data_IF_193622972711
#
_entry.id   IF_193622972711
#
_cell.length_a   1.000
_cell.length_b   1.000
_cell.length_c   1.000
_cell.angle_alpha   90.00
_cell.angle_beta   90.00
_cell.angle_gamma   90.00
#
_symmetry.space_group_name_H-M   'P 1'
#
loop_
_entity.id
_entity.type
_entity.pdbx_description
1 polymer ?
#
# COMPACT_ATOMS: atom_id res chain seq x y z
N UNK A 1 50.91 80.27 -38.34
CA UNK A 1 52.04 79.81 -39.12
C UNK A 1 51.52 78.36 -39.99
N UNK A 2 51.07 78.52 -41.04
CA UNK A 2 51.53 77.10 -42.28
C UNK A 2 50.92 75.63 -41.50
N UNK A 3 50.30 75.09 -42.15
CA UNK A 3 49.60 74.47 -43.70
C UNK A 3 50.04 72.89 -43.29
N UNK A 4 49.10 72.48 -43.67
CA UNK A 4 48.40 71.11 -44.59
C UNK A 4 48.60 69.56 -44.12
N UNK A 5 47.99 68.97 -44.58
CA UNK A 5 47.04 68.35 -45.83
C UNK A 5 46.15 67.45 -45.61
N UNK A 6 45.19 67.22 -46.45
CA UNK A 6 44.51 66.08 -47.12
C UNK A 6 45.59 64.94 -46.95
N UNK A 7 44.78 63.77 -47.13
CA UNK A 7 44.84 62.78 -48.00
C UNK A 7 43.49 61.64 -47.26
N UNK A 8 43.06 61.49 -48.55
CA UNK A 8 41.87 60.59 -48.63
C UNK A 8 42.10 59.28 -48.60
N UNK A 9 41.29 58.43 -48.48
CA UNK A 9 41.77 56.88 -48.80
C UNK A 9 40.66 55.79 -48.28
N UNK A 10 39.53 55.62 -48.80
CA UNK A 10 39.40 54.16 -49.78
C UNK A 10 38.46 53.59 -48.16
N UNK A 11 37.03 53.42 -48.94
CA UNK A 11 36.19 52.93 -48.74
C UNK A 11 36.53 51.38 -48.35
N UNK A 12 36.60 50.28 -47.53
CA UNK A 12 36.30 49.02 -47.55
C UNK A 12 34.66 48.25 -47.05
N UNK A 13 33.42 48.54 -47.65
CA UNK A 13 32.42 47.78 -46.89
C UNK A 13 32.68 46.46 -46.96
N UNK A 14 32.51 45.81 -45.39
CA UNK A 14 32.77 44.87 -45.10
C UNK A 14 31.47 44.15 -44.58
N UNK A 15 30.97 43.24 -45.89
CA UNK A 15 29.74 43.02 -45.59
C UNK A 15 30.08 42.06 -44.77
N UNK A 16 28.93 41.95 -43.51
CA UNK A 16 28.59 41.61 -42.49
C UNK A 16 27.92 40.21 -42.86
N UNK A 17 28.72 38.90 -43.07
CA UNK A 17 27.69 37.89 -43.17
C UNK A 17 26.86 37.78 -41.87
N UNK A 18 25.45 37.97 -41.69
CA UNK A 18 25.03 37.40 -40.96
C UNK A 18 24.33 35.86 -40.68
N UNK A 19 26.00 35.46 -39.88
CA UNK A 19 25.17 34.05 -39.76
C UNK A 19 24.02 33.69 -39.58
N UNK A 20 23.18 33.37 -39.82
CA UNK A 20 22.07 32.06 -39.72
C UNK A 20 21.73 31.24 -38.81
N UNK A 21 22.81 31.23 -38.15
CA UNK A 21 22.71 29.41 -37.12
C UNK A 21 22.15 29.24 -35.88
N UNK A 22 21.32 31.14 -35.48
CA UNK A 22 20.07 30.77 -34.73
C UNK A 22 19.29 30.10 -34.57
N UNK A 23 18.36 29.72 -35.96
CA UNK A 23 17.24 29.16 -35.47
C UNK A 23 16.76 28.04 -35.54
N UNK A 24 17.39 27.08 -36.08
CA UNK A 24 17.53 25.94 -35.92
C UNK A 24 17.65 25.17 -34.38
N UNK A 25 18.60 25.82 -33.53
CA UNK A 25 18.48 25.41 -32.25
C UNK A 25 17.36 25.49 -31.00
N UNK A 26 16.73 26.82 -31.92
CA UNK A 26 15.40 27.56 -31.03
C UNK A 26 14.41 26.34 -31.49
N UNK A 27 14.42 25.93 -32.91
CA UNK A 27 13.16 24.99 -33.01
C UNK A 27 13.48 23.41 -32.15
N UNK A 28 14.60 23.47 -32.20
CA UNK A 28 15.05 22.22 -31.23
C UNK A 28 14.31 21.82 -30.20
N UNK A 29 15.22 23.03 -29.56
CA UNK A 29 14.30 23.31 -27.65
C UNK A 29 13.27 23.55 -27.85
N UNK A 30 12.53 24.36 -28.66
CA UNK A 30 10.93 24.24 -28.89
C UNK A 30 10.26 23.31 -28.60
N UNK A 31 10.48 22.16 -29.46
CA UNK A 31 10.20 20.37 -29.76
C UNK A 31 10.63 19.74 -28.68
N UNK A 32 11.92 20.09 -27.93
CA UNK A 32 12.22 18.90 -26.63
C UNK A 32 11.57 19.82 -25.95
N UNK A 33 11.21 20.76 -25.53
CA UNK A 33 10.01 21.48 -24.35
C UNK A 33 8.51 20.72 -24.63
N UNK A 34 8.15 21.04 -25.71
CA UNK A 34 6.88 20.75 -25.85
C UNK A 34 6.70 18.90 -25.69
N UNK A 35 7.67 18.16 -26.01
CA UNK A 35 7.88 16.89 -25.47
C UNK A 35 7.74 17.00 -24.45
N UNK A 36 8.60 17.26 -23.43
CA UNK A 36 8.75 17.05 -21.89
C UNK A 36 7.46 17.41 -21.60
N UNK A 37 6.71 18.81 -21.88
CA UNK A 37 5.33 18.94 -21.24
C UNK A 37 4.26 18.07 -21.24
N UNK A 38 4.42 17.31 -22.49
CA UNK A 38 3.81 16.18 -23.18
C UNK A 38 3.64 14.91 -22.06
N UNK A 39 5.52 14.89 -21.60
CA UNK A 39 5.33 13.75 -20.70
C UNK A 39 5.20 13.94 -19.54
N UNK A 40 5.23 14.89 -18.84
CA UNK A 40 4.65 15.31 -17.75
C UNK A 40 3.57 15.54 -17.33
N UNK A 41 2.50 16.09 -18.84
CA UNK A 41 1.35 15.76 -18.78
C UNK A 41 0.18 14.19 -18.05
N UNK A 42 1.04 13.04 -19.54
CA UNK A 42 1.05 12.09 -18.81
C UNK A 42 0.90 11.45 -17.94
N UNK A 43 2.31 11.65 -17.26
CA UNK A 43 2.77 11.18 -15.94
C UNK A 43 1.85 11.78 -14.82
N UNK A 44 1.31 13.01 -14.83
CA UNK A 44 0.15 13.15 -13.90
C UNK A 44 -1.18 12.21 -14.23
N UNK A 45 -1.62 12.44 -15.26
CA UNK A 45 -2.77 11.22 -15.36
C UNK A 45 -2.81 10.36 -15.01
N UNK A 46 -1.58 9.16 -15.41
CA UNK A 46 -1.06 8.10 -15.22
C UNK A 46 -1.21 7.90 -13.25
N UNK A 47 -0.15 8.95 -13.25
CA UNK A 47 -0.37 8.97 -11.26
C UNK A 47 -1.09 9.09 -10.93
N UNK A 48 -2.22 9.66 -11.56
CA UNK A 48 -3.72 10.04 -10.88
C UNK A 48 -4.43 8.85 -10.86
N UNK A 49 -4.42 7.80 -11.74
CA UNK A 49 -4.91 6.42 -12.44
C UNK A 49 -4.42 5.47 -11.21
N UNK A 50 -2.84 5.45 -10.84
CA UNK A 50 -2.45 4.63 -10.27
C UNK A 50 -2.52 5.09 -8.78
N UNK A 51 -2.82 6.22 -8.54
CA UNK A 51 -3.02 6.47 -7.35
C UNK A 51 -4.50 5.58 -6.29
N UNK A 52 -5.68 5.13 -7.63
CA UNK A 52 -6.84 4.55 -7.05
C UNK A 52 -6.38 3.57 -5.80
N UNK A 53 -6.89 3.51 -5.21
CA UNK A 53 -6.83 2.36 -4.08
C UNK A 53 -7.85 1.53 -4.88
N UNK A 54 -8.00 0.25 -4.64
CA UNK A 54 -8.75 -1.49 -5.02
C UNK A 54 -9.88 -1.03 -4.15
N UNK A 55 -10.61 -1.30 -4.95
CA UNK A 55 -12.09 -1.87 -4.48
C UNK A 55 -12.32 -2.51 -3.10
N UNK A 56 -12.97 -2.52 -2.36
CA UNK A 56 -13.48 -3.63 -1.59
C UNK A 56 -14.45 -5.06 -2.33
N UNK A 57 -13.53 -6.04 -2.13
CA UNK A 57 -14.27 -7.25 -2.85
C UNK A 57 -15.03 -7.89 -1.59
N UNK A 58 -15.96 -8.85 -2.59
CA UNK A 58 -16.70 -9.46 -1.85
C UNK A 58 -16.10 -10.53 -1.19
N UNK A 59 -16.09 -11.08 -0.44
CA UNK A 59 -15.34 -12.40 0.02
C UNK A 59 -16.51 -13.30 -0.20
N UNK A 60 -15.93 -14.40 -1.46
CA UNK A 60 -16.92 -15.43 -2.33
C UNK A 60 -16.86 -16.45 -0.80
N UNK A 61 -17.90 -16.46 -0.45
CA UNK A 61 -18.26 -17.42 0.38
C UNK A 61 -19.62 -18.44 -0.37
N UNK A 62 -19.23 -18.71 -1.10
CA UNK A 62 -20.22 -19.20 -2.18
C UNK A 62 -19.47 -19.50 -3.39
N UNK A 63 -19.06 -20.37 -3.39
CA UNK A 63 -18.51 -21.47 -4.78
C UNK A 63 -19.64 -21.57 -5.87
N UNK A 64 -19.59 -21.59 -7.30
CA UNK A 64 -20.41 -22.06 -7.53
C UNK A 64 -21.17 -23.16 -7.61
N UNK A 65 -22.20 -23.51 -6.46
CA UNK A 65 -22.95 -24.04 -6.02
C UNK A 65 -23.15 -25.34 -5.92
N UNK A 66 -22.12 -25.48 -4.84
CA UNK A 66 -21.74 -27.19 -4.15
C UNK A 66 -21.15 -27.52 -2.59
N UNK A 67 -20.20 -27.01 -2.30
CA UNK A 67 -19.45 -27.52 -1.30
C UNK A 67 -19.20 -26.27 -0.32
N UNK A 68 -19.42 -26.22 0.69
CA UNK A 68 -19.12 -25.35 1.89
C UNK A 68 -17.30 -25.45 2.03
N UNK A 69 -16.63 -24.53 2.05
CA UNK A 69 -15.40 -24.30 1.91
C UNK A 69 -14.56 -25.22 2.74
N UNK A 70 -13.70 -25.77 2.65
CA UNK A 70 -13.00 -26.37 3.78
C UNK A 70 -12.37 -25.25 4.94
N UNK A 71 -11.93 -25.52 5.42
CA UNK A 71 -11.49 -25.04 6.94
C UNK A 71 -10.12 -24.59 6.52
N UNK A 72 -10.03 -22.76 6.67
CA UNK A 72 -8.45 -22.26 6.19
C UNK A 72 -8.72 -22.15 4.75
N UNK A 73 -9.64 -22.13 3.93
CA UNK A 73 -9.80 -21.86 2.10
C UNK A 73 -10.20 -20.77 2.14
N UNK A 74 -10.86 -20.06 2.51
CA UNK A 74 -11.54 -18.75 2.12
C UNK A 74 -10.17 -17.58 2.98
N UNK A 75 -9.53 -18.19 4.39
CA UNK A 75 -8.28 -17.16 4.69
C UNK A 75 -7.29 -17.46 4.08
N UNK A 76 -6.54 -18.30 3.57
CA UNK A 76 -5.71 -18.32 2.15
C UNK A 76 -5.92 -17.96 0.80
N UNK A 77 -7.26 -17.93 0.86
CA UNK A 77 -7.41 -17.63 -0.77
C UNK A 77 -7.01 -15.75 -0.48
N UNK A 78 -8.29 -15.76 0.48
CA UNK A 78 -7.93 -13.78 0.93
C UNK A 78 -6.58 -13.55 0.65
N UNK A 79 -5.92 -14.06 1.45
CA UNK A 79 -4.13 -13.88 1.23
C UNK A 79 -4.06 -13.79 0.09
N UNK A 80 -4.21 -15.13 -1.05
CA UNK A 80 -3.70 -14.63 -1.94
C UNK A 80 -3.88 -13.62 -2.70
N UNK A 81 -5.50 -13.57 -3.01
CA UNK A 81 -6.07 -12.23 -3.39
C UNK A 81 -5.65 -11.29 -2.94
N UNK A 82 -5.43 -10.72 -1.58
CA UNK A 82 -4.86 -9.29 -1.53
C UNK A 82 -3.47 -9.53 -2.18
N UNK A 83 -2.51 -10.46 -2.10
CA UNK A 83 -1.11 -10.26 -2.44
C UNK A 83 -1.12 -10.34 -4.34
N UNK A 84 -2.62 -10.70 -4.88
CA UNK A 84 -2.25 -10.81 -5.88
C UNK A 84 -2.93 -9.19 -6.53
N UNK A 85 -3.81 -8.71 -5.64
CA UNK A 85 -4.10 -7.17 -5.63
C UNK A 85 -2.80 -6.13 -5.73
N UNK A 86 -1.81 -6.40 -4.78
CA UNK A 86 -1.04 -5.40 -4.87
C UNK A 86 -0.01 -5.91 -6.01
N UNK A 87 0.03 -7.30 -6.61
CA UNK A 87 1.34 -6.90 -7.90
C UNK A 87 0.18 -6.42 -9.17
N UNK A 88 -0.77 -6.72 -9.36
CA UNK A 88 -1.87 -6.42 -10.29
C UNK A 88 -2.89 -5.47 -10.14
N UNK A 89 -3.49 -4.25 -9.26
CA UNK A 89 -3.64 -3.09 -9.47
C UNK A 89 -2.99 -2.48 -10.49
N UNK A 90 -3.83 -1.17 -10.48
CA UNK A 90 -3.33 -0.23 -11.47
C UNK A 90 -2.08 0.03 -11.19
N UNK A 91 -0.69 0.30 -12.21
CA UNK A 91 0.51 0.58 -11.96
C UNK A 91 1.38 -0.59 -11.00
N UNK A 92 0.79 -1.94 -11.56
CA UNK A 92 1.62 -2.49 -10.50
C UNK A 92 1.77 -2.52 -8.93
N UNK A 93 2.94 -3.06 -8.09
CA UNK A 93 3.22 -3.02 -7.33
C UNK A 93 4.40 -1.55 -7.54
N UNK A 94 3.92 -0.75 -6.61
CA UNK A 94 4.62 0.65 -6.66
C UNK A 94 5.44 1.62 -5.56
N UNK A 95 5.87 0.72 -4.88
CA UNK A 95 7.10 0.68 -3.60
C UNK A 95 8.62 0.81 -3.83
N UNK A 96 8.24 -0.38 -4.89
CA UNK A 96 9.90 -0.01 -5.80
C UNK A 96 10.37 0.64 -6.95
N UNK A 97 8.84 1.25 -7.10
CA UNK A 97 9.36 2.25 -8.72
C UNK A 97 10.49 3.31 -8.38
N UNK A 98 11.31 3.40 -9.62
CA UNK A 98 12.34 4.46 -9.74
C UNK A 98 12.40 5.17 -10.92
N UNK A 99 11.15 5.14 -11.48
CA UNK A 99 10.76 5.94 -12.67
C UNK A 99 9.72 6.98 -12.37
N UNK A 100 9.23 7.93 -13.14
CA UNK A 100 8.21 8.43 -12.79
C UNK A 100 7.01 7.86 -13.76
N UNK A 101 5.90 7.85 -13.53
CA UNK A 101 5.03 8.58 -12.01
C UNK A 101 5.25 7.96 -10.78
N UNK A 102 5.52 6.64 -10.73
CA UNK A 102 5.63 5.77 -9.52
C UNK A 102 6.48 6.71 -8.71
N UNK A 103 7.73 6.50 -9.18
CA UNK A 103 8.74 7.31 -8.05
C UNK A 103 8.13 8.72 -7.32
N UNK A 104 6.99 9.51 -7.98
CA UNK A 104 6.12 10.78 -7.56
C UNK A 104 4.99 10.26 -6.37
N UNK A 105 4.67 8.84 -6.38
CA UNK A 105 3.51 8.41 -5.47
C UNK A 105 4.21 8.18 -4.30
N UNK A 106 3.69 8.29 -3.34
CA UNK A 106 4.10 8.44 -1.71
C UNK A 106 2.83 7.57 -0.82
N UNK A 107 1.76 7.85 -1.02
CA UNK A 107 0.16 7.65 -0.46
C UNK A 107 0.21 6.18 -0.86
N UNK A 108 0.01 5.74 -2.26
CA UNK A 108 -0.18 4.49 -2.35
C UNK A 108 1.37 3.35 -2.34
N UNK A 109 2.45 3.79 -2.18
CA UNK A 109 3.37 3.09 -1.27
C UNK A 109 2.99 2.73 -0.03
N UNK A 110 2.68 3.89 0.53
CA UNK A 110 2.10 3.55 2.20
C UNK A 110 0.91 2.92 2.13
N UNK A 111 -0.05 2.72 1.48
CA UNK A 111 -1.05 2.11 1.29
C UNK A 111 -0.77 0.62 1.24
N UNK A 112 0.18 0.01 -0.18
CA UNK A 112 0.87 -0.88 -0.03
C UNK A 112 1.22 -2.07 1.19
N UNK A 113 2.00 -0.89 1.83
CA UNK A 113 2.92 -1.24 3.06
C UNK A 113 1.92 -2.06 4.11
N UNK A 114 0.84 -0.67 4.28
CA UNK A 114 -0.18 -0.98 5.23
C UNK A 114 -1.21 -2.80 5.17
N UNK A 115 -1.56 -3.03 3.84
CA UNK A 115 -1.70 -3.96 3.25
C UNK A 115 -0.66 -5.38 3.00
N UNK A 116 0.39 -5.02 2.97
CA UNK A 116 1.46 -6.13 3.03
C UNK A 116 1.90 -6.36 4.43
N UNK A 117 1.90 -5.55 5.70
CA UNK A 117 2.29 -5.98 6.85
C UNK A 117 0.91 -6.77 7.26
N UNK A 118 -0.65 -6.75 7.04
CA UNK A 118 -1.43 -7.86 7.24
C UNK A 118 -1.08 -9.29 6.81
N UNK A 119 -0.55 -9.07 5.25
CA UNK A 119 -0.43 -10.23 4.65
C UNK A 119 0.54 -10.82 5.24
N UNK A 120 1.75 -10.20 5.74
CA UNK A 120 2.88 -10.94 6.27
C UNK A 120 2.45 -11.70 7.71
N UNK A 121 1.68 -10.81 8.38
CA UNK A 121 1.34 -11.19 9.71
C UNK A 121 0.11 -12.84 9.71
N UNK A 122 -0.83 -12.44 8.43
CA UNK A 122 -1.99 -13.38 8.41
C UNK A 122 -0.65 -14.51 8.02
N UNK A 123 -0.08 -15.15 6.47
CA UNK A 123 0.87 -15.63 6.62
C UNK A 123 1.43 -16.58 7.41
N UNK A 124 2.65 -15.65 8.37
CA UNK A 124 3.07 -15.92 9.58
C UNK A 124 2.45 -16.78 10.56
N UNK A 125 1.04 -16.46 11.11
CA UNK A 125 0.41 -17.41 11.70
C UNK A 125 -0.58 -18.57 10.87
N UNK A 126 -0.55 -18.42 9.53
CA UNK A 126 -1.04 -20.12 9.47
C UNK A 126 0.41 -21.02 9.12
N UNK A 127 1.40 -20.15 8.96
CA UNK A 127 2.46 -21.33 8.88
C UNK A 127 2.94 -22.07 10.77
N UNK A 128 3.07 -20.91 11.41
CA UNK A 128 3.20 -21.30 12.83
C UNK A 128 2.70 -21.96 13.76
N UNK A 129 0.86 -21.79 13.78
CA UNK A 129 -0.32 -21.70 14.59
C UNK A 129 -1.55 -22.86 13.62
N UNK A 130 -1.52 -22.20 12.47
CA UNK A 130 -3.54 -22.33 11.90
C UNK A 130 -2.69 -24.29 10.94
N UNK A 131 -1.58 -24.24 10.18
CA UNK A 131 -1.27 -25.31 9.67
C UNK A 131 -0.68 -26.46 10.49
N UNK A 132 -1.04 -26.41 11.79
CA UNK A 132 0.32 -27.21 12.82
C UNK A 132 -0.38 -27.85 13.94
N UNK A 133 -0.87 -29.02 14.19
CA UNK A 133 -1.57 -29.88 15.21
C UNK A 133 -1.00 -29.20 16.09
N UNK A 134 0.46 -29.37 16.35
CA UNK A 134 1.06 -29.11 17.42
C UNK A 134 2.11 -27.88 17.31
N UNK A 135 2.85 -27.27 18.47
CA UNK A 135 3.65 -26.04 18.03
C UNK A 135 5.70 -26.75 17.65
N UNK A 136 5.35 -28.25 18.12
CA UNK A 136 6.31 -29.04 17.83
C UNK A 136 6.18 -29.76 16.44
N UNK A 137 4.85 -29.99 15.61
CA UNK A 137 5.29 -30.38 14.34
C UNK A 137 5.13 -30.04 13.82
N UNK A 138 5.68 -30.67 12.23
CA UNK A 138 6.62 -30.08 10.94
C UNK A 138 5.77 -28.86 10.69
N UNK A 139 6.16 -27.48 9.76
CA UNK A 139 5.45 -26.79 9.18
C UNK A 139 5.09 -27.74 8.16
N UNK A 140 3.84 -26.53 7.65
CA UNK A 140 3.56 -27.04 6.26
C UNK A 140 4.72 -26.27 5.09
N UNK A 141 5.25 -27.44 4.10
CA UNK A 141 6.22 -26.86 3.54
C UNK A 141 6.34 -25.97 2.05
N UNK A 142 4.79 -25.69 1.53
CA UNK A 142 4.65 -24.14 0.82
C UNK A 142 3.92 -23.02 1.85
N UNK A 143 3.45 -23.46 2.93
CA UNK A 143 3.97 -21.68 4.07
C UNK A 143 5.50 -21.42 4.45
N UNK A 144 5.83 -22.69 4.91
CA UNK A 144 7.58 -22.40 5.29
C UNK A 144 8.08 -21.68 3.86
N UNK A 145 7.94 -21.70 2.70
CA UNK A 145 8.51 -21.16 1.57
C UNK A 145 7.78 -19.51 1.18
N UNK A 146 6.24 -19.81 1.36
CA UNK A 146 5.77 -18.11 1.10
C UNK A 146 5.53 -17.11 2.08
N UNK A 147 5.93 -17.39 3.56
CA UNK A 147 6.46 -16.47 4.59
C UNK A 147 7.37 -16.30 4.67
N UNK A 148 8.34 -16.26 4.40
CA UNK A 148 9.79 -15.64 3.75
C UNK A 148 9.53 -14.95 2.99
N UNK A 149 9.23 -15.36 1.54
CA UNK A 149 9.16 -14.53 0.49
C UNK A 149 8.50 -13.11 0.21
N UNK A 150 7.18 -13.34 1.03
CA UNK A 150 6.42 -12.12 1.37
C UNK A 150 6.80 -11.19 2.48
N UNK A 151 7.72 -11.78 2.96
CA UNK A 151 8.97 -10.74 4.13
C UNK A 151 10.24 -10.35 3.31
N UNK A 152 10.49 -10.38 2.33
CA UNK A 152 11.12 -10.15 1.54
C UNK A 152 11.56 -8.01 1.06
N UNK A 153 12.57 -7.71 1.32
CA UNK A 153 12.06 -6.32 1.14
C UNK A 153 11.45 -5.96 -0.08
N UNK A 154 10.47 -4.69 0.41
CA UNK A 154 9.72 -3.52 -0.91
C UNK A 154 9.59 -2.98 -1.22
N UNK A 155 11.33 -2.88 -1.09
CA UNK A 155 11.91 -2.05 -2.05
C UNK A 155 12.81 -1.70 -2.76
N UNK A 156 12.76 -3.18 -3.23
CA UNK A 156 13.60 -3.69 -4.26
C UNK A 156 13.41 -3.66 -5.72
N UNK A 157 14.04 -3.19 -6.67
CA UNK A 157 13.66 -2.87 -8.06
C UNK A 157 14.43 -3.51 -8.97
N UNK A 158 15.30 -4.40 -8.82
CA UNK A 158 16.25 -5.17 -9.17
C UNK A 158 16.95 -6.22 -8.68
N UNK A 159 17.34 -7.65 -9.12
CA UNK A 159 17.54 -8.83 -9.11
C UNK A 159 18.12 -8.89 -7.71
N UNK A 160 16.90 -10.11 -6.86
CA UNK A 160 15.67 -10.15 -7.22
C UNK A 160 15.08 -8.90 -6.95
N UNK A 161 13.70 -8.62 -7.79
CA UNK A 161 12.91 -7.29 -7.64
C UNK A 161 11.46 -7.92 -7.08
N UNK A 162 11.18 -7.22 -5.82
CA UNK A 162 10.05 -7.30 -5.03
C UNK A 162 9.40 -8.24 -5.96
N UNK A 163 8.05 -7.92 -6.61
CA UNK A 163 7.44 -8.27 -7.54
C UNK A 163 7.58 -9.78 -8.03
N UNK A 164 8.89 -10.52 -8.35
CA UNK A 164 9.00 -11.64 -8.79
C UNK A 164 9.32 -12.34 -7.50
N UNK A 165 9.36 -12.34 -6.34
CA UNK A 165 10.17 -12.28 -4.94
C UNK A 165 8.43 -12.92 -4.26
N UNK A 166 7.57 -11.64 -4.50
CA UNK A 166 5.78 -11.81 -3.74
C UNK A 166 5.09 -13.20 -5.07
N UNK A 167 5.47 -12.81 -6.35
CA UNK A 167 4.64 -13.76 -7.51
C UNK A 167 5.23 -14.74 -7.11
N UNK A 168 6.50 -15.58 -6.70
CA UNK A 168 6.62 -16.64 -6.15
C UNK A 168 6.17 -17.12 -4.92
N UNK A 169 6.50 -16.20 -3.75
CA UNK A 169 5.54 -16.68 -2.75
C UNK A 169 3.82 -17.17 -2.78
N UNK A 170 3.21 -16.22 -3.77
CA UNK A 170 1.90 -16.08 -4.06
C UNK A 170 1.43 -17.77 -4.01
N UNK A 171 2.01 -18.20 -5.49
CA UNK A 171 2.39 -19.73 -5.99
C UNK A 171 2.23 -20.15 -4.87
N UNK A 172 3.38 -20.29 -4.33
CA UNK A 172 3.81 -21.52 -2.68
C UNK A 172 2.25 -21.26 -2.06
N UNK A 173 1.32 -20.04 -2.16
CA UNK A 173 0.46 -20.16 -1.13
C UNK A 173 -1.18 -20.41 -1.79
N UNK A 174 -0.91 -20.49 -3.11
CA UNK A 174 -1.63 -21.09 -3.90
C UNK A 174 -1.48 -22.65 -3.66
N UNK A 175 -0.63 -23.26 -4.33
CA UNK A 175 -0.25 -24.44 -4.06
C UNK A 175 -0.79 -25.21 -2.25
N UNK A 176 -0.84 -24.25 -1.52
CA UNK A 176 -0.75 -24.80 -0.14
C UNK A 176 -2.66 -25.06 -0.09
N UNK A 177 -3.70 -23.60 -0.57
CA UNK A 177 -4.84 -23.50 -0.69
C UNK A 177 -5.49 -24.78 -1.73
N UNK A 178 -4.80 -25.10 -2.71
CA UNK A 178 -5.53 -26.41 -3.64
C UNK A 178 -4.65 -27.85 -2.97
N UNK A 179 -3.73 -27.74 -1.58
CA UNK A 179 -3.94 -29.02 -1.15
C UNK A 179 -4.76 -29.11 0.12
N UNK A 180 -5.42 -27.63 0.44
CA UNK A 180 -6.34 -27.95 1.53
C UNK A 180 -7.56 -28.49 1.16
N UNK A 181 -8.05 -27.91 -0.11
CA UNK A 181 -8.92 -28.75 -0.75
C UNK A 181 -9.05 -29.86 -1.62
N UNK A 182 -7.87 -30.14 -1.46
CA UNK A 182 -7.96 -32.17 -1.73
C UNK A 182 -7.85 -32.79 -0.07
N UNK A 183 -7.64 -32.06 0.84
CA UNK A 183 -7.32 -32.90 2.06
C UNK A 183 -5.93 -32.90 1.77
N UNK A 184 -4.90 -32.51 1.56
CA UNK A 184 -3.55 -32.91 1.43
C UNK A 184 -2.15 -31.77 2.43
N UNK A 185 -3.36 -30.79 2.94
CA UNK A 185 -2.61 -30.22 3.79
C UNK A 185 -4.14 -29.60 4.86
N UNK A 186 -3.39 -29.41 5.92
CA UNK A 186 -4.20 -29.14 6.94
C UNK A 186 -4.91 -27.52 7.73
N UNK A 187 -5.65 -27.09 8.19
CA UNK A 187 -5.73 -26.02 8.61
C UNK A 187 -6.60 -26.13 10.39
N UNK A 188 -6.13 -25.74 11.09
CA UNK A 188 -5.97 -25.84 12.25
C UNK A 188 -7.48 -24.87 12.95
N UNK A 189 -8.56 -24.57 12.89
CA UNK A 189 -9.24 -23.99 12.96
C UNK A 189 -9.80 -23.69 15.02
N UNK A 190 -8.74 -23.03 15.63
CA UNK A 190 -8.67 -23.37 17.10
C UNK A 190 -8.72 -22.06 17.86
N UNK A 191 -9.28 -21.92 18.75
CA UNK A 191 -9.77 -20.63 19.62
C UNK A 191 -8.44 -19.77 20.14
N UNK A 192 -7.19 -20.53 20.19
CA UNK A 192 -6.26 -20.56 20.28
C UNK A 192 -4.65 -19.60 19.41
N UNK A 193 -5.43 -20.38 18.15
CA UNK A 193 -4.82 -20.14 17.23
C UNK A 193 -5.42 -18.23 16.89
N UNK A 194 -6.71 -18.30 16.53
CA UNK A 194 -7.61 -16.86 16.50
C UNK A 194 -6.91 -15.66 17.35
N UNK A 195 -7.21 -16.15 18.85
CA UNK A 195 -6.79 -15.22 19.70
C UNK A 195 -5.58 -15.06 19.80
N UNK A 196 -4.22 -16.01 19.25
CA UNK A 196 -2.62 -15.69 18.65
C UNK A 196 -2.76 -14.14 17.78
N UNK A 197 -3.27 -14.71 16.69
CA UNK A 197 -3.70 -13.54 15.63
C UNK A 197 -4.19 -12.47 15.76
N UNK A 198 -5.26 -12.53 16.77
CA UNK A 198 -6.27 -11.12 17.44
C UNK A 198 -4.76 -10.32 17.54
N UNK A 199 -4.41 -10.95 18.71
CA UNK A 199 -3.33 -10.13 19.37
C UNK A 199 -2.40 -9.27 18.79
N UNK A 200 -1.74 -10.29 17.80
CA UNK A 200 -1.07 -9.36 16.82
C UNK A 200 -1.52 -7.85 16.50
N UNK A 201 -2.70 -8.78 15.42
CA UNK A 201 -3.67 -7.48 15.14
C UNK A 201 -4.06 -6.57 16.16
N UNK A 202 -4.41 -6.46 17.47
CA UNK A 202 -4.33 -5.69 18.30
C UNK A 202 -3.35 -4.71 18.49
N UNK A 203 -2.16 -5.06 18.64
CA UNK A 203 -0.84 -4.64 19.21
C UNK A 203 -0.35 -3.77 17.89
N UNK A 204 -0.95 -3.75 16.57
CA UNK A 204 -0.51 -3.47 15.47
C UNK A 204 -1.45 -2.20 15.34
N UNK A 205 -3.03 -2.48 15.39
CA UNK A 205 -4.00 -1.63 15.14
C UNK A 205 -3.56 -0.35 16.37
N UNK A 206 -3.42 -0.75 17.50
CA UNK A 206 -2.87 0.38 18.70
C UNK A 206 -2.02 1.19 18.46
N UNK A 207 -0.54 0.57 17.64
CA UNK A 207 0.70 1.37 17.36
C UNK A 207 0.25 2.29 15.81
N UNK A 208 -0.46 1.65 15.25
CA UNK A 208 -0.99 2.82 14.15
C UNK A 208 -2.11 3.95 15.04
N UNK A 209 -3.31 3.04 15.41
CA UNK A 209 -3.61 4.25 16.19
C UNK A 209 -2.90 5.80 17.28
N UNK A 210 -1.71 5.25 17.93
CA UNK A 210 -0.70 6.07 18.66
C UNK A 210 0.11 6.74 17.18
N UNK A 211 0.55 6.97 16.25
CA UNK A 211 0.88 7.39 15.34
C UNK A 211 -0.17 8.19 14.20
N UNK A 212 -1.09 7.66 14.57
CA UNK A 212 -2.68 8.68 13.67
C UNK A 212 -2.35 9.38 14.77
N UNK A 213 -2.80 9.23 16.24
CA UNK A 213 -3.05 10.12 16.92
C UNK A 213 -1.72 11.44 16.95
N UNK A 214 -0.69 11.20 16.77
CA UNK A 214 0.60 11.89 17.08
C UNK A 214 0.63 12.98 16.09
N UNK A 215 0.22 12.26 14.88
CA UNK A 215 -0.09 13.46 13.52
C UNK A 215 -0.78 14.67 13.80
N UNK A 216 -1.66 14.97 14.58
CA UNK A 216 -2.78 15.75 15.29
C UNK A 216 -1.89 16.04 16.33
N UNK A 217 -1.83 17.87 16.51
CA UNK A 217 -1.43 18.61 17.39
C UNK A 217 -2.52 18.79 18.35
N UNK A 218 -3.00 17.33 19.25
CA UNK A 218 -3.40 17.65 20.58
C UNK A 218 -3.17 17.71 21.38
N UNK A 219 -3.28 19.03 22.19
CA UNK A 219 -2.35 20.05 23.18
C UNK A 219 -1.84 18.54 24.78
N UNK A 220 -0.84 18.43 24.33
CA UNK A 220 -0.70 17.12 25.61
C UNK A 220 -0.51 17.60 26.63
N UNK A 221 -1.60 16.69 27.64
CA UNK A 221 -1.31 16.94 28.71
C UNK A 221 -0.14 16.38 29.26
N UNK A 222 0.73 17.48 29.99
CA UNK A 222 1.94 17.45 30.17
C UNK A 222 1.97 16.41 31.93
N UNK A 223 1.84 15.38 31.46
CA UNK A 223 2.10 14.61 32.48
C UNK A 223 3.40 13.90 32.68
N UNK A 224 4.15 14.39 32.58
CA UNK A 224 6.06 14.40 32.94
C UNK A 224 6.81 12.95 32.41
N UNK A 225 6.76 12.55 31.40
CA UNK A 225 6.91 11.59 30.53
C UNK A 225 7.21 12.24 28.55
N UNK A 226 8.36 11.79 28.76
CA UNK A 226 9.12 12.55 27.37
C UNK A 226 8.08 12.60 26.59
N UNK A 227 8.57 13.91 25.75
CA UNK A 227 7.87 14.84 24.82
C UNK A 227 7.65 13.23 23.46
N UNK A 228 6.51 13.39 23.19
CA UNK A 228 5.83 12.08 22.23
C UNK A 228 6.80 13.07 20.96
N UNK A 229 7.69 12.45 20.06
CA UNK A 229 7.95 13.00 18.72
C UNK A 229 7.20 13.03 17.73
N UNK A 230 6.63 14.36 17.24
CA UNK A 230 6.04 14.57 16.91
C UNK A 230 6.06 14.27 15.12
N UNK A 231 5.38 13.56 14.99
CA UNK A 231 4.95 13.22 13.28
C UNK A 231 5.39 14.43 12.28
N UNK A 232 6.15 14.52 11.42
CA UNK A 232 6.42 15.40 10.65
C UNK A 232 5.63 16.04 9.62
N UNK A 233 5.30 16.57 9.20
CA UNK A 233 3.83 16.97 8.71
C UNK A 233 3.99 16.67 6.86
N UNK A 234 5.28 16.03 6.44
CA UNK A 234 5.38 15.39 5.38
C UNK A 234 5.20 13.73 5.17
N UNK A 235 4.69 13.20 6.43
CA UNK A 235 4.84 12.29 6.61
C UNK A 235 3.08 11.61 7.22
N UNK A 236 2.15 12.81 7.58
CA UNK A 236 1.26 12.78 7.79
C UNK A 236 0.22 11.77 7.18
N UNK A 237 0.46 11.78 5.81
CA UNK A 237 -0.62 11.01 5.20
C UNK A 237 -0.29 9.74 4.94
N UNK A 238 1.32 9.90 4.91
CA UNK A 238 1.94 8.33 4.89
C UNK A 238 1.12 7.14 5.98
N UNK A 239 1.20 7.91 7.34
CA UNK A 239 0.96 7.27 8.23
C UNK A 239 -1.00 6.62 8.31
N UNK A 240 -1.79 7.60 7.30
CA UNK A 240 -3.35 7.56 7.23
C UNK A 240 -3.12 6.59 6.13
N UNK A 241 -2.09 6.62 5.27
CA UNK A 241 -2.35 5.52 4.21
C UNK A 241 -2.17 4.15 4.69
N UNK A 242 -1.39 4.35 5.05
CA UNK A 242 -0.98 3.06 5.75
C UNK A 242 -1.87 1.63 6.62
N UNK A 243 -2.37 2.91 7.33
CA UNK A 243 -3.89 2.86 7.86
C UNK A 243 -4.97 2.40 6.99
N UNK A 244 -5.08 3.10 6.53
CA UNK A 244 -6.03 3.13 5.24
C UNK A 244 -6.15 1.27 4.32
N UNK A 245 -4.60 1.32 4.02
CA UNK A 245 -4.26 -0.24 3.75
C UNK A 245 -4.41 -1.17 4.57
N UNK A 246 -4.05 -1.20 5.58
CA UNK A 246 -3.92 -2.05 6.67
C UNK A 246 -5.37 -2.37 6.96
N UNK A 247 -6.74 -1.18 7.32
CA UNK A 247 -7.92 -1.80 7.74
C UNK A 247 -8.18 -2.22 6.36
N UNK A 248 -8.34 -1.97 4.64
CA UNK A 248 -8.15 -2.76 3.58
C UNK A 248 -8.36 -3.65 4.18
N UNK A 249 -7.07 -4.47 4.06
CA UNK A 249 -6.50 -5.89 4.51
C UNK A 249 -7.31 -6.20 5.55
N UNK A 250 -7.54 -6.00 6.57
CA UNK A 250 -8.18 -6.47 7.57
C UNK A 250 -9.50 -6.55 7.39
N UNK A 251 -10.02 -6.01 7.12
CA UNK A 251 -11.87 -6.06 6.47
C UNK A 251 -11.61 -7.53 5.80
N UNK A 252 -11.18 -7.70 4.87
CA UNK A 252 -11.33 -9.27 4.05
C UNK A 252 -10.81 -9.99 4.75
N UNK A 253 -9.85 -9.99 5.77
CA UNK A 253 -9.27 -11.20 6.53
C UNK A 253 -10.33 -11.50 7.69
N UNK A 254 -10.98 -10.75 7.92
CA UNK A 254 -11.92 -10.90 8.94
C UNK A 254 -12.64 -10.92 8.31
N UNK A 255 -13.46 -11.18 7.23
CA UNK A 255 -14.88 -12.05 6.50
C UNK A 255 -14.30 -13.40 6.37
N UNK A 256 -13.56 -13.57 6.13
CA UNK A 256 -12.70 -14.64 5.83
C UNK A 256 -12.54 -15.55 7.22
N UNK A 257 -12.08 -15.32 8.11
CA UNK A 257 -12.28 -16.18 9.42
C UNK A 257 -13.14 -16.11 10.17
N UNK A 258 -14.46 -15.21 9.91
CA UNK A 258 -15.80 -15.01 10.40
C UNK A 258 -16.14 -16.68 9.99
N UNK A 259 -16.18 -16.61 8.65
CA UNK A 259 -16.22 -18.44 8.06
C UNK A 259 -15.70 -19.22 8.19
N UNK A 260 -14.20 -19.34 8.03
CA UNK A 260 -13.75 -20.67 8.64
C UNK A 260 -13.20 -20.80 9.94
N UNK A 261 -13.59 -19.54 10.75
CA UNK A 261 -13.59 -19.69 12.41
C UNK A 261 -14.87 -19.79 12.95
N UNK A 262 -16.20 -19.82 12.05
CA UNK A 262 -17.16 -19.97 12.35
C UNK A 262 -17.92 -20.82 13.42
N UNK A 263 -17.41 -21.86 13.82
CA UNK A 263 -17.69 -22.87 15.06
C UNK A 263 -16.99 -22.32 16.17
N UNK A 264 -15.65 -22.04 16.20
CA UNK A 264 -15.26 -21.27 17.43
C UNK A 264 -15.82 -20.02 17.83
N UNK A 265 -16.30 -18.91 17.31
CA UNK A 265 -16.76 -17.68 17.33
C UNK A 265 -18.28 -17.50 17.51
N UNK A 266 -19.20 -18.90 17.11
CA UNK A 266 -20.34 -19.08 17.44
C UNK A 266 -20.36 -19.72 18.79
N UNK A 267 -19.39 -20.75 19.71
CA UNK A 267 -19.06 -21.23 20.91
C UNK A 267 -18.95 -19.85 22.12
N UNK A 268 -17.92 -18.83 21.50
CA UNK A 268 -17.47 -18.06 22.32
C UNK A 268 -18.43 -17.00 22.15
N UNK A 269 -19.88 -16.93 21.65
CA UNK A 269 -20.61 -15.23 21.18
C UNK A 269 -20.14 -14.42 20.98
N UNK A 270 -19.06 -14.60 19.98
CA UNK A 270 -17.85 -13.52 19.49
C UNK A 270 -18.87 -13.05 18.17
N UNK A 271 -19.36 -13.22 17.47
CA UNK A 271 -20.06 -13.19 16.30
C UNK A 271 -20.16 -11.37 16.12
N UNK A 272 -21.27 -11.55 17.13
CA UNK A 272 -21.55 -9.87 17.15
C UNK A 272 -20.54 -8.85 17.03
N UNK A 273 -19.31 -8.85 17.87
CA UNK A 273 -18.67 -8.19 18.29
C UNK A 273 -17.65 -8.25 17.27
N UNK A 274 -17.25 -9.19 16.76
CA UNK A 274 -16.45 -9.73 14.98
C UNK A 274 -17.17 -8.38 14.26
N UNK A 275 -18.24 -8.88 13.92
CA UNK A 275 -19.21 -8.11 13.01
C UNK A 275 -19.09 -6.57 13.12
N UNK A 276 -19.12 -5.97 14.27
CA UNK A 276 -19.15 -4.38 14.53
C UNK A 276 -17.67 -4.20 14.34
N UNK A 277 -16.76 -4.84 14.68
CA UNK A 277 -15.42 -4.63 14.38
C UNK A 277 -14.94 -4.49 12.71
N UNK A 278 -15.93 -5.43 11.72
CA UNK A 278 -15.71 -5.23 10.45
C UNK A 278 -16.06 -3.95 9.97
N UNK A 279 -17.49 -3.61 11.05
CA UNK A 279 -18.31 -2.04 10.27
C UNK A 279 -17.53 -1.33 10.67
N UNK A 280 -16.88 -0.86 11.75
CA UNK A 280 -15.56 -0.01 12.10
C UNK A 280 -14.94 0.05 11.06
N UNK A 281 -14.30 -1.00 10.83
CA UNK A 281 -13.26 -0.65 10.24
C UNK A 281 -13.86 -0.97 8.48
N UNK A 282 -14.55 -0.92 8.09
CA UNK A 282 -15.48 -0.75 6.55
C UNK A 282 -15.55 0.99 6.42
N UNK A 283 -16.12 1.38 7.55
CA UNK A 283 -16.16 3.12 7.69
C UNK A 283 -14.49 3.44 7.52
N UNK A 284 -13.66 3.58 8.02
CA UNK A 284 -12.16 3.90 6.81
C UNK A 284 -12.21 3.85 5.69
N UNK A 285 -12.66 2.93 5.43
CA UNK A 285 -12.98 2.79 3.50
C UNK A 285 -13.64 4.12 2.83
N UNK A 286 -14.29 4.65 3.22
CA UNK A 286 -15.36 5.62 3.08
C UNK A 286 -13.86 7.06 1.83
N UNK A 287 -14.80 7.12 0.86
CA UNK A 287 -14.00 7.80 -0.32
C UNK A 287 -13.70 9.29 0.27
N UNK A 288 -12.41 9.38 0.10
CA UNK A 288 -11.79 10.52 0.32
C UNK A 288 -11.70 11.76 -0.53
N UNK A 289 -12.59 13.16 -0.58
CA UNK A 289 -12.86 13.93 -1.70
C UNK A 289 -11.76 15.38 -1.10
N UNK A 290 -10.57 14.93 -0.32
CA UNK A 290 -9.86 15.68 -0.04
C UNK A 290 -8.60 15.48 -1.02
N UNK A 291 -7.70 16.02 -1.50
CA UNK A 291 -6.39 15.74 -2.07
C UNK A 291 -4.97 16.19 -0.99
N UNK A 292 -5.34 16.31 0.20
CA UNK A 292 -4.35 16.42 1.05
C UNK A 292 -5.30 16.18 2.84
N UNK A 293 -4.25 15.70 3.48
CA UNK A 293 -4.87 15.17 4.51
C UNK A 293 -4.92 15.99 5.81
N UNK A 294 -6.14 16.93 6.26
CA UNK A 294 -5.90 17.78 6.94
C UNK A 294 -6.93 18.20 8.16
N UNK A 295 -7.09 19.07 9.02
CA UNK A 295 -7.47 19.07 10.11
C UNK A 295 -8.51 19.18 10.69
N UNK A 296 -9.74 18.50 10.71
CA UNK A 296 -11.19 18.78 11.06
C UNK A 296 -12.47 17.75 11.13
N UNK A 297 -13.42 17.92 11.00
CA UNK A 297 -14.49 16.93 11.38
C UNK A 297 -14.66 15.62 10.63
N UNK A 298 -15.03 14.67 9.92
CA UNK A 298 -15.33 13.60 9.64
C UNK A 298 -14.61 13.41 8.58
N UNK A 299 -14.73 12.88 7.00
CA UNK A 299 -14.19 12.64 6.03
C UNK A 299 -14.62 13.64 5.13
N UNK A 300 -13.70 14.54 4.98
CA UNK A 300 -14.04 15.49 3.84
C UNK A 300 -13.15 16.33 3.81
N UNK A 301 -13.34 17.53 2.86
CA UNK A 301 -12.26 18.26 2.43
C UNK A 301 -11.57 18.99 3.57
N UNK A 302 -12.10 19.34 5.14
CA UNK A 302 -12.04 19.82 5.85
C UNK A 302 -11.75 19.19 7.22
N UNK A 303 -11.69 18.14 7.08
CA UNK A 303 -11.62 16.57 7.99
C UNK A 303 -10.22 16.47 8.29
N UNK A 304 -10.36 16.38 9.87
CA UNK A 304 -9.12 15.92 10.55
C UNK A 304 -8.76 13.74 10.08
N UNK A 305 -8.38 13.71 8.75
CA UNK A 305 -8.70 12.24 8.49
C UNK A 305 -7.99 11.25 10.07
N UNK A 306 -6.95 11.63 10.32
CA UNK A 306 -5.92 10.86 11.09
C UNK A 306 -6.03 10.65 12.00
N UNK A 307 -7.03 11.78 13.16
CA UNK A 307 -8.08 11.89 14.34
C UNK A 307 -9.15 10.64 13.94
N UNK A 308 -9.91 11.13 12.83
CA UNK A 308 -11.25 10.15 12.75
C UNK A 308 -10.81 8.11 12.87
N UNK A 309 -9.53 8.35 11.65
CA UNK A 309 -9.59 7.42 11.66
C UNK A 309 -8.44 6.42 13.03
N UNK A 310 -7.95 7.19 13.43
CA UNK A 310 -7.67 6.58 14.81
C UNK A 310 -8.42 6.45 15.39
N UNK A 311 -9.82 6.52 15.84
CA UNK A 311 -11.17 6.56 16.43
C UNK A 311 -11.40 5.74 15.99
N UNK A 312 -11.23 4.88 14.66
CA UNK A 312 -11.50 3.56 14.26
C UNK A 312 -10.82 2.21 14.84
N UNK A 313 -9.71 2.87 14.85
CA UNK A 313 -8.53 1.32 15.69
C UNK A 313 -8.49 1.68 17.33
N UNK A 314 -8.83 1.90 18.16
CA UNK A 314 -9.43 2.48 19.64
C UNK A 314 -10.12 1.56 19.98
#
# INVERSE_FOLDING_TARGET
MRIGKWSIGGGSAGASTASTSGSTGSLVGRVLIGLLVVYLLICVVVGWYWSREPDMAPVNTVRDGQTLPVAGELTSTTVAHMMSTLLNKPGGFISNDITPPGLWLDNMPSWEFGVLVQIRDMTRAMRRDMARSQSQSAEDRNLAKAEPLFHFDNTSWAFPATESEYATGLDELEKYTDRLRRGDADFYARADNLASWLGDVNTRLGSLSQRLSASVDQGVITDGSRPREKTPWTEIDDVFFEARGSAWALVHLLRAVEVDFAEVIGRKNAQTSLQQIIRELEATQEPLWSPVILNGGGFGMLANHSLVMANYFS
#
